data_IF_395793004324
#
_entry.id   IF_395793004324
#
_cell.length_a   1.000
_cell.length_b   1.000
_cell.length_c   1.000
_cell.angle_alpha   90.00
_cell.angle_beta   90.00
_cell.angle_gamma   90.00
#
_symmetry.space_group_name_H-M   'P 1'
#
loop_
_entity.id
_entity.type
_entity.pdbx_description
1 polymer ?
#
# COMPACT_ATOMS: atom_id res chain seq x y z
N UNK A 1 5.04 -13.59 -8.74
CA UNK A 1 4.14 -13.62 -7.59
C UNK A 1 2.92 -13.73 -7.54
N UNK A 2 2.80 -14.63 -6.69
CA UNK A 2 1.43 -15.16 -6.50
C UNK A 2 0.31 -14.39 -6.28
N UNK A 3 -0.72 -13.94 -6.53
CA UNK A 3 -1.85 -13.35 -5.74
C UNK A 3 -2.60 -14.30 -5.02
N UNK A 4 -2.61 -13.37 -3.75
CA UNK A 4 -2.41 -14.55 -2.66
C UNK A 4 -4.49 -14.47 -2.46
N UNK A 5 -4.88 -13.28 -3.52
CA UNK A 5 -6.31 -12.72 -3.46
C UNK A 5 -7.26 -12.83 -1.74
N UNK A 6 -6.17 -12.30 -0.98
CA UNK A 6 -6.21 -12.30 0.54
C UNK A 6 -6.58 -10.62 0.65
N UNK A 7 -7.96 -10.10 0.99
CA UNK A 7 -8.26 -8.99 1.32
C UNK A 7 -8.73 -8.75 2.66
N UNK A 8 -7.91 -7.44 3.58
CA UNK A 8 -8.15 -7.49 4.81
C UNK A 8 -9.01 -6.04 4.60
N UNK A 9 -9.87 -6.03 5.74
CA UNK A 9 -10.35 -4.76 6.39
C UNK A 9 -9.68 -3.94 6.72
N UNK A 10 -9.11 -2.20 6.20
CA UNK A 10 -8.38 -1.44 7.24
C UNK A 10 -8.93 -1.00 8.63
N UNK A 11 -8.25 -0.85 9.50
CA UNK A 11 -8.86 -0.51 11.04
C UNK A 11 -9.07 0.96 11.24
N UNK A 12 -9.45 1.22 12.00
CA UNK A 12 -10.05 2.89 12.00
C UNK A 12 -8.63 4.06 12.11
N UNK A 13 -7.12 3.18 12.34
CA UNK A 13 -6.03 4.05 12.32
C UNK A 13 -5.65 3.92 11.51
N UNK A 14 -5.86 3.60 10.22
CA UNK A 14 -5.59 3.18 8.64
C UNK A 14 -4.38 1.41 8.98
N UNK A 15 -4.42 1.05 9.72
CA UNK A 15 -3.54 0.16 9.91
C UNK A 15 -4.06 -1.12 9.17
N UNK A 16 -3.19 -2.03 8.52
CA UNK A 16 -3.67 -3.58 7.72
C UNK A 16 -2.54 -4.54 8.00
N UNK A 17 -3.95 -5.70 8.73
CA UNK A 17 -3.01 -6.79 9.22
C UNK A 17 -2.11 -7.96 7.79
N UNK A 18 -0.92 -8.12 8.06
CA UNK A 18 -0.46 -8.61 7.13
C UNK A 18 -1.07 -10.37 7.70
N UNK A 19 -1.42 -10.95 6.44
CA UNK A 19 -1.61 -12.66 6.92
C UNK A 19 -0.69 -13.57 7.06
N UNK A 20 -0.88 -14.28 7.77
CA UNK A 20 0.15 -15.24 8.84
C UNK A 20 0.98 -16.27 8.00
N UNK A 21 0.67 -15.94 6.40
CA UNK A 21 1.37 -17.08 5.59
C UNK A 21 2.39 -16.15 4.94
N UNK A 22 2.17 -14.97 4.36
CA UNK A 22 3.13 -14.39 4.04
C UNK A 22 4.36 -13.74 5.46
N UNK A 23 3.78 -13.38 6.42
CA UNK A 23 4.47 -13.50 7.61
C UNK A 23 5.33 -14.36 7.55
N UNK A 24 5.15 -15.72 7.01
CA UNK A 24 5.69 -17.10 7.63
C UNK A 24 6.71 -17.05 6.18
N UNK A 25 6.48 -16.88 5.24
CA UNK A 25 7.05 -16.85 3.61
C UNK A 25 8.02 -16.07 3.72
N UNK A 26 8.07 -14.99 4.71
CA UNK A 26 8.74 -13.58 4.18
C UNK A 26 9.97 -13.64 5.26
N UNK A 27 9.48 -14.14 6.64
CA UNK A 27 9.88 -14.75 7.86
C UNK A 27 9.93 -13.11 8.24
N UNK A 28 8.92 -12.47 8.25
CA UNK A 28 8.68 -11.05 9.09
C UNK A 28 8.14 -11.04 10.84
N UNK A 29 9.33 -10.84 11.37
CA UNK A 29 8.72 -10.67 13.07
C UNK A 29 7.98 -9.53 13.50
N UNK A 30 7.54 -9.66 14.90
CA UNK A 30 7.10 -8.29 15.38
C UNK A 30 8.10 -7.62 15.68
N UNK A 31 8.52 -6.07 15.83
CA UNK A 31 8.87 -4.84 15.58
C UNK A 31 9.84 -4.92 14.77
N UNK A 32 9.72 -5.82 13.09
CA UNK A 32 10.95 -6.06 11.62
C UNK A 32 10.29 -3.97 11.36
N UNK A 33 10.94 -3.08 11.06
CA UNK A 33 10.85 -2.18 10.04
C UNK A 33 10.54 -2.32 9.08
N UNK A 34 9.37 -2.13 8.40
CA UNK A 34 8.65 -2.10 6.83
C UNK A 34 8.53 -0.90 6.22
N UNK A 35 8.97 -1.05 4.74
CA UNK A 35 8.68 0.51 4.07
C UNK A 35 7.31 0.27 3.34
N UNK A 36 6.90 1.58 3.63
CA UNK A 36 4.73 1.68 2.73
C UNK A 36 5.84 2.55 1.68
N UNK A 37 5.69 2.47 -0.14
CA UNK A 37 5.90 3.70 -0.73
C UNK A 37 4.82 3.36 -1.54
N UNK A 38 4.58 4.46 -2.72
CA UNK A 38 3.71 4.20 -3.88
C UNK A 38 4.57 3.49 -5.02
N UNK A 39 4.19 2.72 -5.79
CA UNK A 39 4.41 2.26 -7.05
C UNK A 39 4.86 3.50 -7.68
N UNK A 40 5.81 3.32 -9.04
CA UNK A 40 6.69 4.64 -9.81
C UNK A 40 5.38 5.48 -10.50
N UNK A 41 4.66 4.11 -11.35
CA UNK A 41 3.17 4.57 -12.03
C UNK A 41 2.39 5.01 -10.90
N UNK A 42 1.90 4.55 -9.78
CA UNK A 42 1.09 5.53 -8.91
C UNK A 42 1.40 7.29 -8.49
N UNK A 43 2.78 7.08 -8.26
CA UNK A 43 3.74 8.63 -8.05
C UNK A 43 3.23 9.64 -9.17
N UNK A 44 3.12 9.11 -10.56
CA UNK A 44 3.09 9.66 -11.62
C UNK A 44 1.91 9.70 -11.66
N UNK A 45 0.86 9.20 -11.88
CA UNK A 45 -0.47 9.61 -11.39
C UNK A 45 -1.29 10.01 -10.69
N UNK A 46 -0.45 10.41 -9.11
CA UNK A 46 -1.31 11.25 -8.45
C UNK A 46 -0.37 12.54 -8.41
N UNK A 47 0.92 12.61 -8.72
CA UNK A 47 0.92 13.81 -9.19
C UNK A 47 0.54 14.55 -10.05
N UNK A 48 0.28 13.98 -11.63
CA UNK A 48 -0.56 13.79 -12.65
C UNK A 48 -2.34 14.55 -11.98
N UNK A 49 -2.89 14.11 -11.28
CA UNK A 49 -4.14 14.38 -10.44
C UNK A 49 -3.61 15.31 -9.42
N UNK A 50 -2.61 15.68 -8.80
CA UNK A 50 -2.50 17.33 -8.58
C UNK A 50 -2.38 18.30 -9.24
N UNK A 51 -1.83 18.16 -10.73
CA UNK A 51 -1.48 18.80 -11.42
C UNK A 51 -2.95 19.69 -11.78
N UNK A 52 -3.71 18.70 -12.18
CA UNK A 52 -5.00 19.13 -12.75
C UNK A 52 -6.27 19.64 -11.97
N UNK A 53 -5.78 19.59 -10.34
CA UNK A 53 -6.92 19.81 -9.69
C UNK A 53 -6.11 21.67 -9.38
N UNK A 54 -4.78 21.72 -9.44
CA UNK A 54 -4.53 23.21 -9.56
C UNK A 54 -4.52 23.71 -10.81
N UNK A 55 -4.58 23.37 -12.01
CA UNK A 55 -4.97 23.67 -13.44
C UNK A 55 -6.53 24.03 -13.50
N UNK A 56 -7.44 23.79 -12.07
CA UNK A 56 -9.13 23.82 -12.29
C UNK A 56 -9.53 22.94 -13.36
N UNK A 57 -8.45 21.93 -13.55
CA UNK A 57 -9.60 20.92 -14.52
C UNK A 57 -10.18 19.73 -13.62
N UNK A 58 -11.80 20.09 -13.95
CA UNK A 58 -12.39 19.01 -12.66
C UNK A 58 -13.02 17.59 -13.47
#
# INVERSE_FOLDING_TARGET
MKATGIVRRIDDLGRVVIPKEIRRTLRIREGDPLRMTLAPFERFCFAMCDLAKRQGWS
#
